data_IF_512411759132
#
_entry.id   IF_512411759132
#
_cell.length_a   1.000
_cell.length_b   1.000
_cell.length_c   1.000
_cell.angle_alpha   90.00
_cell.angle_beta   90.00
_cell.angle_gamma   90.00
#
_symmetry.space_group_name_H-M   'P 1'
#
loop_
_entity.id
_entity.type
_entity.pdbx_description
1 polymer ?
#
# COMPACT_ATOMS: atom_id res chain seq x y z
N UNK A 1 4.48 2.60 -17.63
CA UNK A 1 3.48 3.24 -17.95
C UNK A 1 2.79 3.18 -15.83
N UNK A 2 3.28 4.52 -15.10
CA UNK A 2 3.08 4.32 -13.79
C UNK A 2 1.84 4.97 -13.96
N UNK A 3 0.50 3.87 -13.12
CA UNK A 3 -0.48 4.36 -12.98
C UNK A 3 -0.81 5.07 -11.71
N UNK A 4 -1.75 5.84 -11.35
CA UNK A 4 -2.18 6.76 -10.08
C UNK A 4 -1.79 6.17 -8.93
N UNK A 5 -2.26 5.24 -8.68
CA UNK A 5 -2.15 4.01 -7.88
C UNK A 5 -0.44 3.48 -7.49
N UNK A 6 -0.25 2.90 -8.21
CA UNK A 6 1.17 3.01 -8.78
C UNK A 6 2.51 3.96 -8.12
N UNK A 7 2.27 5.09 -8.47
CA UNK A 7 2.70 6.32 -8.01
C UNK A 7 2.35 6.37 -6.18
N UNK A 8 1.23 6.26 -6.08
CA UNK A 8 0.98 7.09 -4.37
C UNK A 8 1.74 5.33 -3.84
N UNK A 9 1.08 4.37 -4.29
CA UNK A 9 2.07 2.92 -3.19
C UNK A 9 3.37 2.88 -3.23
N UNK A 10 4.24 3.20 -4.12
CA UNK A 10 5.74 3.35 -4.18
C UNK A 10 5.91 4.69 -2.82
N UNK A 11 5.03 5.64 -3.37
CA UNK A 11 5.23 6.97 -1.83
C UNK A 11 4.92 6.42 -0.90
N UNK A 12 3.92 5.77 -0.72
CA UNK A 12 3.10 5.01 0.86
C UNK A 12 4.32 4.15 1.43
N UNK A 13 5.48 3.11 0.39
CA UNK A 13 6.33 2.69 1.13
C UNK A 13 7.05 3.21 1.15
N UNK A 14 7.84 4.33 0.57
CA UNK A 14 8.78 5.36 0.76
C UNK A 14 9.14 5.80 2.19
N UNK A 15 7.57 6.28 2.56
CA UNK A 15 7.68 7.38 3.87
C UNK A 15 7.58 6.34 4.66
N UNK A 16 7.23 5.09 4.43
CA UNK A 16 7.18 4.15 5.72
C UNK A 16 8.14 3.20 6.30
N UNK A 17 9.19 3.23 5.14
CA UNK A 17 10.78 2.22 5.48
C UNK A 17 11.58 3.13 6.25
N UNK A 18 11.55 4.09 6.25
CA UNK A 18 12.64 5.34 7.30
C UNK A 18 11.87 5.83 8.57
N UNK A 19 10.43 5.85 8.82
CA UNK A 19 9.89 6.15 10.15
C UNK A 19 9.76 5.49 10.82
N UNK A 20 9.57 3.72 11.05
CA UNK A 20 9.66 3.16 11.97
C UNK A 20 11.14 3.06 12.91
N UNK A 21 11.95 2.92 11.88
CA UNK A 21 13.64 3.25 12.12
C UNK A 21 14.32 4.17 13.19
N UNK A 22 13.64 5.60 13.10
CA UNK A 22 14.28 6.70 13.03
C UNK A 22 13.28 6.69 14.57
N UNK A 23 13.87 7.16 15.20
CA UNK A 23 13.57 7.44 16.71
C UNK A 23 12.84 9.04 16.20
N UNK A 24 11.89 8.87 17.05
CA UNK A 24 10.21 10.03 16.79
C UNK A 24 10.76 11.48 16.57
N UNK A 25 11.33 11.68 15.89
CA UNK A 25 11.94 13.19 15.61
C UNK A 25 10.40 13.78 14.42
N UNK A 26 10.74 15.16 14.22
CA UNK A 26 9.56 15.79 13.37
C UNK A 26 9.43 15.44 12.24
N UNK A 27 10.71 14.37 11.38
CA UNK A 27 10.17 14.18 9.91
C UNK A 27 9.28 12.94 10.34
N UNK A 28 9.39 12.13 11.24
CA UNK A 28 8.35 10.44 11.52
C UNK A 28 6.63 11.47 11.52
N UNK A 29 6.39 12.85 12.04
CA UNK A 29 5.02 12.80 11.82
C UNK A 29 5.03 13.50 10.49
N UNK A 30 5.64 14.06 10.06
CA UNK A 30 5.35 14.73 8.42
C UNK A 30 5.11 12.96 7.44
N UNK A 31 6.19 12.62 7.71
CA UNK A 31 5.58 10.93 6.76
C UNK A 31 4.88 10.59 7.25
N UNK A 32 4.45 10.37 8.46
CA UNK A 32 2.72 9.65 8.58
C UNK A 32 2.00 10.09 8.15
N UNK A 33 1.88 11.61 7.96
CA UNK A 33 0.46 12.39 7.35
C UNK A 33 0.85 12.42 5.74
N UNK A 34 2.12 12.07 5.35
CA UNK A 34 1.89 11.68 4.24
C UNK A 34 1.92 10.38 3.49
N UNK A 35 1.70 9.31 4.37
CA UNK A 35 1.17 8.00 4.47
C UNK A 35 0.40 8.00 4.65
N UNK A 36 -0.12 8.72 5.00
CA UNK A 36 -2.05 8.53 5.86
C UNK A 36 -2.87 9.76 4.32
N UNK A 37 -2.15 10.61 3.65
CA UNK A 37 -2.27 11.45 2.53
C UNK A 37 -2.01 10.25 1.16
N UNK A 38 -1.40 9.85 1.00
CA UNK A 38 -1.32 8.45 0.39
C UNK A 38 -1.73 7.16 0.18
N UNK A 39 -2.08 6.88 1.46
CA UNK A 39 -3.05 5.83 1.50
C UNK A 39 -4.58 6.45 1.09
N UNK A 40 -5.12 7.65 1.58
CA UNK A 40 -6.46 8.03 1.65
C UNK A 40 -6.35 8.36 -0.11
N UNK A 41 -5.64 8.56 -1.02
CA UNK A 41 -5.82 8.63 -2.33
C UNK A 41 -6.11 7.07 -3.27
N UNK A 42 -4.90 6.11 -2.75
CA UNK A 42 -5.27 4.67 -3.09
C UNK A 42 -6.62 4.61 -2.61
N UNK A 43 -6.90 4.24 -1.53
CA UNK A 43 -8.51 3.60 -1.34
C UNK A 43 -9.57 4.14 -2.47
N UNK A 44 -9.38 5.57 -1.98
CA UNK A 44 -10.51 6.31 -2.64
C UNK A 44 -10.30 5.97 -4.52
N UNK A 45 -9.35 5.68 -5.18
CA UNK A 45 -9.19 5.53 -6.42
C UNK A 45 -9.56 3.98 -7.07
N UNK A 46 -10.71 4.18 -8.02
CA UNK A 46 -11.37 3.23 -8.28
C UNK A 46 -9.88 2.22 -9.30
N UNK A 47 -10.20 1.00 -8.38
CA UNK A 47 -9.52 -0.17 -9.35
C UNK A 47 -9.93 -0.24 -11.12
N UNK A 48 -8.79 -0.31 -12.08
CA UNK A 48 -9.01 -0.74 -13.22
C UNK A 48 -8.90 -1.82 -13.84
N UNK A 49 -7.43 -2.12 -13.20
CA UNK A 49 -6.94 -3.36 -13.66
C UNK A 49 -6.13 -4.19 -12.72
N UNK A 50 -5.63 -5.33 -12.46
CA UNK A 50 -5.11 -6.42 -11.84
C UNK A 50 -4.19 -5.86 -11.28
N UNK A 51 -3.16 -5.63 -11.66
CA UNK A 51 -2.05 -4.67 -11.21
C UNK A 51 -2.55 -3.63 -9.75
N UNK A 52 -3.53 -2.97 -10.52
CA UNK A 52 -4.58 -1.65 -9.55
C UNK A 52 -4.68 -1.93 -8.14
N UNK A 53 -5.05 -3.79 -7.93
CA UNK A 53 -5.75 -4.48 -7.15
C UNK A 53 -4.67 -4.92 -6.44
N UNK A 54 -3.18 -5.18 -6.96
CA UNK A 54 -1.93 -5.75 -6.50
C UNK A 54 -1.65 -4.60 -5.54
N UNK A 55 -1.25 -3.21 -6.39
CA UNK A 55 -1.14 -1.93 -5.33
C UNK A 55 -1.44 -1.44 -4.31
N UNK A 56 -2.75 -1.85 -4.12
CA UNK A 56 -3.53 -2.05 -3.20
C UNK A 56 -3.58 -3.08 -1.53
N UNK A 57 -3.47 -4.07 -2.44
CA UNK A 57 -2.74 -5.30 -1.54
C UNK A 57 -1.57 -5.25 -0.94
N UNK A 58 -0.73 -4.61 -1.37
CA UNK A 58 0.56 -4.25 -0.99
C UNK A 58 0.45 -3.09 -0.12
N UNK A 59 -0.48 -2.34 0.05
CA UNK A 59 -0.74 -1.04 1.43
C UNK A 59 -1.36 -1.79 2.26
N UNK A 60 -2.07 -2.74 2.35
CA UNK A 60 -3.11 -3.81 3.16
C UNK A 60 -1.80 -4.23 4.25
N UNK A 61 -1.30 -5.19 3.31
CA UNK A 61 0.28 -5.75 3.95
C UNK A 61 0.84 -4.95 4.80
N UNK A 62 1.11 -3.98 4.19
CA UNK A 62 2.07 -2.80 5.02
C UNK A 62 1.41 -2.55 6.26
N UNK A 63 0.16 -2.21 6.69
CA UNK A 63 -0.14 -1.88 7.67
C UNK A 63 -0.78 -2.57 8.39
N UNK A 64 -1.19 -4.10 7.80
CA UNK A 64 -1.93 -5.14 8.87
C UNK A 64 -1.35 -6.26 8.02
N UNK A 65 0.34 -6.44 8.24
CA UNK A 65 0.55 -7.74 7.89
C UNK A 65 -0.12 -9.00 8.64
N UNK A 66 -0.74 -9.44 9.48
CA UNK A 66 -1.41 -10.37 9.97
C UNK A 66 -2.19 -10.74 9.23
N UNK A 67 -2.06 -12.33 9.35
CA UNK A 67 -2.71 -13.67 8.52
C UNK A 67 -4.12 -13.59 8.83
N UNK A 68 -3.97 -13.48 10.37
CA UNK A 68 -5.68 -13.74 10.90
C UNK A 68 -7.01 -12.56 10.37
N UNK A 69 -6.58 -11.61 10.18
CA UNK A 69 -7.38 -10.96 9.47
C UNK A 69 -7.77 -10.80 8.36
N UNK A 70 -9.17 -10.68 8.01
CA UNK A 70 -10.04 -10.72 7.08
C UNK A 70 -9.19 -10.00 5.49
N UNK A 71 -8.90 -9.09 6.20
CA UNK A 71 -7.91 -7.93 5.04
C UNK A 71 -6.48 -8.04 5.11
N UNK A 72 -5.88 -9.07 5.42
CA UNK A 72 -4.56 -9.53 5.86
C UNK A 72 -4.56 -10.65 4.68
N UNK A 73 -5.67 -11.52 4.78
CA UNK A 73 -5.73 -12.28 3.89
C UNK A 73 -5.92 -13.02 2.49
N UNK A 74 -6.88 -11.74 2.48
CA UNK A 74 -7.76 -11.49 1.02
C UNK A 74 -6.28 -10.74 0.18
N UNK A 75 -5.70 -9.59 1.39
CA UNK A 75 -4.64 -9.28 0.32
C UNK A 75 -3.36 -9.89 -0.08
N UNK A 76 -3.32 -10.77 0.76
CA UNK A 76 -2.15 -12.15 0.37
C UNK A 76 -3.00 -12.94 -0.55
N UNK A 77 -3.82 -13.19 -0.93
CA UNK A 77 -4.68 -14.07 -1.93
C UNK A 77 -4.69 -12.72 -2.93
N UNK A 78 -4.86 -11.45 -3.15
CA UNK A 78 -4.86 -11.09 -4.34
C UNK A 78 -3.37 -10.50 -4.99
N UNK A 79 -2.12 -10.62 -3.87
CA UNK A 79 -0.77 -10.58 -4.37
C UNK A 79 -0.73 -11.88 -5.38
N UNK A 80 -1.16 -13.28 -4.85
CA UNK A 80 -0.94 -14.57 -5.36
C UNK A 80 -1.76 -14.96 -6.57
N UNK A 81 -2.34 -13.80 -6.78
CA UNK A 81 -3.07 -13.75 -7.89
C UNK A 81 -1.97 -13.51 -9.17
N UNK A 82 -1.97 -14.31 -9.79
CA UNK A 82 -1.46 -14.16 -11.09
C UNK A 82 -2.20 -14.15 -12.35
N UNK A 83 -2.08 -12.91 -13.12
CA UNK A 83 -3.21 -12.30 -14.03
C UNK A 83 -3.37 -13.86 -14.99
N UNK A 84 -4.59 -14.20 -15.09
CA UNK A 84 -4.52 -15.51 -15.97
C UNK A 84 -4.26 -15.09 -17.57
N UNK A 85 -3.31 -15.89 -18.03
CA UNK A 85 -3.23 -15.64 -19.39
C UNK A 85 -4.26 -16.94 -20.32
N UNK A 86 -5.40 -16.21 -21.08
CA UNK A 86 -5.56 -16.43 -22.11
C UNK A 86 -6.39 -15.41 -22.71
#
# INVERSE_FOLDING_TARGET
MNSPIRKATMAALAADRRCWKEPATIDAETQMRRFGAAYRKVIRTPVRTLSDLQDKARLVMLCNPKPDTIEGSLARDILALKGGAK
#
